data_IF_297065927686
#
_entry.id   IF_297065927686
#
_cell.length_a   1.000
_cell.length_b   1.000
_cell.length_c   1.000
_cell.angle_alpha   90.00
_cell.angle_beta   90.00
_cell.angle_gamma   90.00
#
_symmetry.space_group_name_H-M   'P 1'
#
loop_
_entity.id
_entity.type
_entity.pdbx_description
1 polymer ?
#
# COMPACT_ATOMS: atom_id res chain seq x y z
N UNK A 1 16.23 9.06 -16.07
CA UNK A 1 15.19 8.88 -16.42
C UNK A 1 14.45 7.69 -16.57
N UNK A 2 15.04 6.49 -17.24
CA UNK A 2 14.12 5.35 -16.99
C UNK A 2 13.95 4.83 -16.09
N UNK A 3 14.78 5.20 -14.70
CA UNK A 3 14.01 4.71 -13.34
C UNK A 3 12.94 4.89 -12.64
N UNK A 4 12.16 5.89 -13.34
CA UNK A 4 10.98 6.35 -13.20
C UNK A 4 9.99 5.30 -13.27
N UNK A 5 10.32 4.17 -14.76
CA UNK A 5 9.40 3.22 -14.74
C UNK A 5 9.35 2.23 -13.67
N UNK A 6 10.51 2.20 -13.27
CA UNK A 6 10.93 1.25 -12.40
C UNK A 6 10.14 1.38 -11.33
N UNK A 7 9.52 2.78 -11.02
CA UNK A 7 8.89 3.00 -9.60
C UNK A 7 7.46 2.51 -9.40
N UNK A 8 7.01 3.30 -10.94
CA UNK A 8 5.93 2.96 -11.25
C UNK A 8 5.44 1.50 -11.02
N UNK A 9 6.60 0.63 -11.62
CA UNK A 9 6.00 -0.99 -11.52
C UNK A 9 5.76 -1.44 -10.03
N UNK A 10 7.07 -0.54 -9.35
CA UNK A 10 7.08 -1.55 -8.04
C UNK A 10 5.57 -0.99 -7.34
N UNK A 11 5.69 0.42 -7.30
CA UNK A 11 4.13 0.82 -6.89
C UNK A 11 2.97 0.25 -6.87
N UNK A 12 2.60 0.06 -8.24
CA UNK A 12 1.92 -0.78 -8.74
C UNK A 12 1.52 -2.75 -7.99
N UNK A 13 2.76 -3.15 -8.08
CA UNK A 13 3.10 -4.39 -7.51
C UNK A 13 2.41 -4.03 -6.00
N UNK A 14 3.04 -3.29 -5.05
CA UNK A 14 3.45 -3.14 -3.77
C UNK A 14 1.52 -2.71 -3.28
N UNK A 15 1.00 -2.30 -4.26
CA UNK A 15 -0.54 -2.02 -4.24
C UNK A 15 -1.22 -2.87 -4.07
N UNK A 16 -1.24 -4.15 -5.71
CA UNK A 16 -1.64 -5.13 -5.42
C UNK A 16 -1.87 -6.50 -4.51
N UNK A 17 -0.59 -6.17 -3.51
CA UNK A 17 -0.25 -6.63 -2.60
C UNK A 17 -0.64 -6.19 -1.13
N UNK A 18 -0.97 -4.95 -1.22
CA UNK A 18 -1.69 -4.04 0.27
C UNK A 18 -3.38 -4.70 -0.28
N UNK A 19 -3.81 -4.33 -1.39
CA UNK A 19 -5.35 -4.81 -1.65
C UNK A 19 -5.58 -6.01 -1.19
N UNK A 20 -5.05 -7.20 -1.35
CA UNK A 20 -4.51 -8.61 -1.25
C UNK A 20 -5.02 -8.91 0.57
N UNK A 21 -3.66 -8.56 1.48
CA UNK A 21 -3.31 -8.16 2.64
C UNK A 21 -4.55 -7.74 3.05
N UNK A 22 -5.16 -6.75 2.51
CA UNK A 22 -6.42 -5.79 3.40
C UNK A 22 -7.47 -5.69 3.17
N UNK A 23 -7.78 -6.18 1.62
CA UNK A 23 -9.42 -6.02 1.16
C UNK A 23 -9.68 -4.78 0.56
N UNK A 24 -9.16 -3.90 0.46
CA UNK A 24 -9.62 -2.39 0.65
C UNK A 24 -9.39 -2.61 -1.14
N UNK A 25 -9.98 -0.99 -1.59
CA UNK A 25 -9.79 -0.73 -2.87
C UNK A 25 -8.55 -0.39 -3.37
N UNK A 26 -8.09 -0.87 -4.93
CA UNK A 26 -7.01 -0.39 -5.18
C UNK A 26 -6.19 0.97 -5.24
N UNK A 27 -7.37 2.07 -5.24
CA UNK A 27 -7.01 3.25 -4.84
C UNK A 27 -7.15 3.40 -3.50
N UNK A 28 -7.46 3.18 -3.07
CA UNK A 28 -7.29 3.14 -1.32
C UNK A 28 -6.07 2.35 -0.73
N UNK A 29 -5.37 1.24 -1.61
CA UNK A 29 -4.31 0.69 -1.41
C UNK A 29 -2.92 1.72 -1.75
N UNK A 30 -3.10 2.24 -2.57
CA UNK A 30 -2.45 3.01 -3.25
C UNK A 30 -2.17 4.22 -2.65
N UNK A 31 -3.02 4.73 -2.29
CA UNK A 31 -2.79 5.62 -1.51
C UNK A 31 -2.17 5.31 0.44
N UNK A 32 -2.30 4.21 0.47
CA UNK A 32 -1.86 3.93 1.85
C UNK A 32 -0.48 3.71 1.60
N UNK A 33 -0.47 2.59 0.62
CA UNK A 33 1.47 2.61 0.05
C UNK A 33 1.67 4.18 0.28
N UNK A 34 1.74 4.82 -0.55
CA UNK A 34 2.13 6.22 -0.87
C UNK A 34 2.49 7.02 0.62
N UNK A 35 1.55 6.89 0.92
CA UNK A 35 1.73 7.45 2.27
C UNK A 35 2.62 6.87 3.23
N UNK A 36 2.61 5.65 3.53
CA UNK A 36 3.74 4.81 4.21
C UNK A 36 4.99 4.48 4.03
N UNK A 37 5.04 4.50 2.32
CA UNK A 37 6.82 4.62 2.24
C UNK A 37 6.45 2.82 1.69
N UNK A 38 5.91 1.97 2.09
CA UNK A 38 6.30 0.56 1.82
C UNK A 38 5.07 -0.20 1.82
N UNK A 39 4.89 -1.65 1.14
CA UNK A 39 3.80 -2.52 1.50
C UNK A 39 3.89 -2.94 3.17
N UNK A 40 5.09 -3.16 3.77
CA UNK A 40 5.13 -3.60 5.20
C UNK A 40 4.40 -2.14 5.94
N UNK A 41 4.75 -1.29 5.93
CA UNK A 41 4.35 0.03 6.40
C UNK A 41 2.80 0.49 6.60
N UNK A 42 2.40 0.19 4.93
CA UNK A 42 0.68 0.03 4.61
C UNK A 42 -0.06 -0.77 5.51
N UNK A 43 0.60 -1.95 5.59
CA UNK A 43 -0.28 -2.80 6.16
C UNK A 43 0.04 -2.91 8.11
N UNK A 44 0.73 -2.39 8.05
CA UNK A 44 0.88 -2.04 9.55
C UNK A 44 0.10 -0.77 9.83
N UNK A 45 0.12 -0.09 9.06
CA UNK A 45 -0.88 1.35 9.35
C UNK A 45 -2.27 0.72 9.20
N UNK A 46 -2.41 0.05 8.24
CA UNK A 46 -4.02 -0.84 8.49
C UNK A 46 -4.60 -0.78 9.01
N UNK A 47 -3.70 -2.34 9.95
CA UNK A 47 -3.92 -2.74 10.95
C UNK A 47 -4.43 -1.92 12.45
N UNK A 48 -3.07 -1.17 12.25
CA UNK A 48 -3.79 -0.34 13.53
C UNK A 48 -4.49 0.58 13.64
N UNK A 49 -4.94 0.91 12.48
CA UNK A 49 -6.58 1.64 12.08
C UNK A 49 -7.37 0.59 12.68
N UNK A 50 -7.03 -0.54 12.18
CA UNK A 50 -8.50 -1.48 12.53
C UNK A 50 -8.29 -2.16 14.16
N UNK A 51 -7.21 -2.16 14.26
CA UNK A 51 -7.31 -2.41 15.68
C UNK A 51 -7.81 -1.36 16.93
N UNK A 52 -7.54 -0.54 16.43
CA UNK A 52 -8.14 1.08 17.08
C UNK A 52 -9.41 0.40 17.96
N UNK A 53 -10.34 0.39 17.23
CA UNK A 53 -11.43 0.35 17.42
C UNK A 53 -11.49 -1.16 18.71
N UNK A 54 -10.89 -1.68 18.74
CA UNK A 54 -11.25 -3.03 19.65
C UNK A 54 -11.08 -1.89 21.07
#
# INVERSE_FOLDING_TARGET
>A
VDMQLSNEKLVDRGTKMVVEKTGISYQAAKDLLIKSGSVRSAIATFNLQNNQSK
#
